data_IF_850766285881
#
_entry.id   IF_850766285881
#
_cell.length_a   1.000
_cell.length_b   1.000
_cell.length_c   1.000
_cell.angle_alpha   90.00
_cell.angle_beta   90.00
_cell.angle_gamma   90.00
#
_symmetry.space_group_name_H-M   'P 1'
#
loop_
_entity.id
_entity.type
_entity.pdbx_description
1 polymer ?
#
# COMPACT_ATOMS: atom_id res chain seq x y z
N UNK A 1 -5.91 -1.76 15.64
CA UNK A 1 -5.75 -1.56 13.67
C UNK A 1 -6.57 -1.76 13.37
N UNK A 2 -6.97 -0.64 12.65
CA UNK A 2 -8.22 -1.17 11.54
C UNK A 2 -8.27 -1.45 10.18
N UNK A 3 -8.57 -1.89 9.38
CA UNK A 3 -8.39 -2.58 8.33
C UNK A 3 -9.18 -2.09 7.88
N UNK A 4 -8.95 -0.90 6.95
CA UNK A 4 -9.85 -0.54 5.68
C UNK A 4 -9.94 -1.03 3.96
N UNK A 5 -8.68 -1.49 3.88
CA UNK A 5 -9.19 -1.89 2.51
C UNK A 5 -7.95 -3.12 2.40
N UNK A 6 -8.51 -4.12 2.26
CA UNK A 6 -7.58 -5.78 1.82
C UNK A 6 -7.38 -5.74 0.29
N UNK A 7 -6.46 -6.24 -0.22
CA UNK A 7 -6.65 -6.95 -1.52
C UNK A 7 -5.64 -7.66 -2.03
N UNK A 8 -5.46 -8.46 -3.26
CA UNK A 8 -3.82 -8.65 -3.65
C UNK A 8 -2.99 -8.32 -3.15
N UNK A 9 -2.43 -7.07 -3.60
CA UNK A 9 -1.87 -6.55 -3.70
C UNK A 9 -1.10 -6.03 -2.28
N UNK A 10 -2.08 -5.42 -1.58
CA UNK A 10 -1.57 -4.45 -0.68
C UNK A 10 -2.75 -4.48 0.14
N UNK A 11 -2.81 -4.19 1.77
CA UNK A 11 -3.51 -3.87 2.70
C UNK A 11 -3.22 -2.31 3.33
N UNK A 12 -4.87 -2.04 3.61
CA UNK A 12 -4.41 -0.39 4.35
C UNK A 12 -5.22 -0.58 5.32
N UNK A 13 -4.33 -0.11 6.36
CA UNK A 13 -5.09 -0.05 7.88
C UNK A 13 -4.23 1.22 8.84
N UNK A 14 -5.46 1.39 9.61
CA UNK A 14 -5.26 2.84 10.53
C UNK A 14 -5.02 2.45 11.70
N UNK A 15 -3.80 2.80 12.41
CA UNK A 15 -3.60 2.59 13.84
C UNK A 15 -3.06 4.09 14.69
N UNK A 16 -4.08 4.60 15.33
CA UNK A 16 -4.27 6.13 15.75
C UNK A 16 -4.00 7.12 14.79
N UNK A 17 -2.86 8.13 15.13
CA UNK A 17 -2.53 8.64 13.93
C UNK A 17 -1.62 8.73 12.52
N UNK A 18 -1.57 6.73 12.23
CA UNK A 18 -0.95 6.35 11.43
C UNK A 18 -1.83 6.03 10.53
N UNK A 19 -1.52 6.22 9.08
CA UNK A 19 -2.16 5.05 8.12
C UNK A 19 -0.74 4.18 7.96
N UNK A 20 -0.99 2.89 7.36
CA UNK A 20 -0.49 1.91 7.65
C UNK A 20 -0.62 1.03 5.94
N UNK A 21 0.75 1.33 5.22
CA UNK A 21 0.29 0.62 3.83
C UNK A 21 0.93 -0.69 3.57
N UNK A 22 0.68 -1.53 3.75
CA UNK A 22 1.35 -2.90 4.05
C UNK A 22 1.17 -3.83 1.95
N UNK A 23 2.32 -3.35 1.51
CA UNK A 23 2.35 -4.16 0.27
C UNK A 23 2.75 -6.12 0.64
N UNK A 24 1.57 -7.00 -0.08
CA UNK A 24 2.12 -8.41 0.59
C UNK A 24 2.48 -8.65 -0.56
N UNK A 25 2.42 -9.13 -1.88
CA UNK A 25 3.46 -9.94 -3.02
C UNK A 25 3.18 -9.12 -4.26
N UNK A 26 4.04 -9.58 -5.28
CA UNK A 26 4.16 -8.73 -6.54
C UNK A 26 3.73 -7.60 -6.78
N UNK A 27 4.89 -6.71 -6.14
CA UNK A 27 4.95 -5.49 -6.00
C UNK A 27 4.65 -4.67 -7.66
N UNK A 28 5.64 -5.40 -8.73
CA UNK A 28 5.79 -5.01 -10.11
C UNK A 28 4.82 -5.25 -10.69
N UNK A 29 3.65 -6.51 -10.50
CA UNK A 29 2.31 -7.10 -11.43
C UNK A 29 1.18 -5.21 -10.62
N UNK A 30 1.28 -5.05 -9.29
CA UNK A 30 0.66 -4.30 -8.83
C UNK A 30 0.96 -2.79 -9.40
N UNK A 31 1.80 -2.22 -9.45
CA UNK A 31 2.18 -1.14 -10.26
C UNK A 31 2.38 -0.84 -11.69
N UNK A 32 2.06 -2.26 -12.53
CA UNK A 32 1.98 -1.97 -13.48
C UNK A 32 0.59 -2.30 -14.13
N UNK A 33 -0.24 -2.25 -12.98
CA UNK A 33 -1.72 -2.42 -13.02
C UNK A 33 -2.29 -0.79 -12.91
N UNK A 34 -2.69 -0.31 -13.61
CA UNK A 34 -3.13 0.97 -13.91
C UNK A 34 -4.19 1.28 -12.95
N UNK A 35 -5.14 0.53 -12.88
CA UNK A 35 -5.89 0.18 -11.80
C UNK A 35 -5.95 0.45 -10.63
N UNK A 36 -5.24 -0.94 -10.32
CA UNK A 36 -4.72 -1.26 -8.73
C UNK A 36 -3.99 0.15 -8.16
N UNK A 37 -2.91 0.41 -8.83
CA UNK A 37 -2.19 1.62 -8.60
C UNK A 37 -3.22 2.96 -8.51
N UNK A 38 -3.82 2.89 -9.31
CA UNK A 38 -4.79 4.19 -9.18
C UNK A 38 -5.61 4.24 -7.88
N UNK A 39 -5.68 3.22 -7.88
CA UNK A 39 -7.09 3.28 -6.33
C UNK A 39 -6.25 3.74 -4.91
N UNK A 40 -4.91 2.49 -5.04
CA UNK A 40 -4.17 3.28 -3.98
C UNK A 40 -3.39 4.61 -4.41
N UNK A 41 -3.16 5.65 -5.30
CA UNK A 41 -2.94 6.83 -5.24
C UNK A 41 -4.03 7.46 -4.78
N UNK A 42 -5.48 7.14 -5.56
CA UNK A 42 -6.40 8.10 -4.69
C UNK A 42 -6.40 8.22 -3.37
N UNK A 43 -6.34 6.46 -2.46
CA UNK A 43 -6.61 6.61 -1.06
C UNK A 43 -5.50 7.37 -0.65
N UNK A 44 -4.02 7.58 -0.59
CA UNK A 44 -2.88 8.49 -0.48
C UNK A 44 -3.31 9.67 -0.43
N UNK A 45 -4.52 10.22 -1.61
CA UNK A 45 -4.89 11.76 -1.65
C UNK A 45 -5.93 11.91 -0.39
N UNK A 46 -6.31 10.64 -1.05
CA UNK A 46 -7.83 11.68 0.36
C UNK A 46 -7.03 11.34 1.91
N UNK A 47 -6.15 10.48 2.19
CA UNK A 47 -5.53 10.75 3.64
C UNK A 47 -4.91 12.25 3.61
N UNK A 48 -4.24 12.75 2.47
CA UNK A 48 -3.38 14.17 2.87
C UNK A 48 -4.62 15.03 3.15
N UNK A 49 -5.99 14.63 3.24
CA UNK A 49 -6.65 15.76 3.13
C UNK A 49 -7.75 15.58 5.03
N UNK A 50 -7.27 14.26 5.28
CA UNK A 50 -7.64 13.92 6.66
C UNK A 50 -6.56 14.49 8.12
N UNK A 51 -6.68 15.59 8.21
CA UNK A 51 -5.82 15.95 9.36
C UNK A 51 -6.24 14.82 10.96
N UNK A 52 -6.93 14.06 10.90
CA UNK A 52 -6.37 13.26 12.18
C UNK A 52 -5.13 12.05 11.58
N UNK A 53 -4.99 11.77 10.60
CA UNK A 53 -3.76 11.20 9.90
C UNK A 53 -2.39 12.21 10.01
N UNK A 54 -1.66 12.17 10.95
CA UNK A 54 0.19 12.53 11.13
C UNK A 54 1.02 11.62 10.32
N UNK A 55 0.90 10.56 9.86
CA UNK A 55 1.63 10.00 9.39
C UNK A 55 1.58 8.71 8.52
N UNK A 56 2.37 8.44 7.81
CA UNK A 56 1.90 7.57 6.56
C UNK A 56 2.98 6.73 6.81
N UNK A 57 3.19 5.26 6.55
CA UNK A 57 3.90 4.25 7.04
C UNK A 57 3.85 3.40 6.06
N UNK A 58 4.63 3.16 5.60
CA UNK A 58 4.53 2.11 3.94
C UNK A 58 6.00 1.09 4.45
N UNK A 59 5.49 -0.62 4.13
CA UNK A 59 6.36 -1.51 4.59
C UNK A 59 6.09 -2.60 3.49
N UNK A 60 6.85 -3.43 3.39
CA UNK A 60 6.88 -4.75 2.20
C UNK A 60 6.65 -5.88 3.49
N UNK A 61 5.97 -6.93 2.75
CA UNK A 61 5.83 -7.86 3.61
C UNK A 61 7.42 -9.25 3.08
N UNK A 62 8.01 -9.46 3.84
CA UNK A 62 9.25 -10.23 3.01
C UNK A 62 8.72 -11.27 1.61
N UNK A 63 9.56 -10.82 0.88
CA UNK A 63 9.42 -11.80 -0.52
C UNK A 63 8.53 -11.11 -1.40
N UNK A 64 7.85 -9.77 -1.14
CA UNK A 64 6.77 -8.74 -1.97
C UNK A 64 7.12 -8.78 -3.30
N UNK A 65 8.19 -9.12 -3.85
CA UNK A 65 8.51 -9.11 -5.02
C UNK A 65 8.72 -9.81 -6.31
N UNK A 66 8.27 -9.49 -7.62
CA UNK A 66 8.96 -10.08 -8.78
C UNK A 66 8.63 -9.39 -9.97
N UNK A 67 9.11 -9.02 -11.04
CA UNK A 67 9.49 -9.76 -12.10
C UNK A 67 10.81 -11.08 -12.02
N UNK A 68 11.66 -10.14 -11.92
CA UNK A 68 12.63 -11.25 -11.11
C UNK A 68 13.42 -10.55 -9.79
N UNK A 69 12.07 -11.32 -9.09
CA UNK A 69 12.38 -9.82 -7.83
C UNK A 69 12.38 -8.44 -7.91
N UNK A 70 11.80 -7.78 -9.30
CA UNK A 70 11.96 -6.48 -9.43
C UNK A 70 12.86 -6.33 -10.52
N UNK A 71 14.99 -7.13 -9.77
CA UNK A 71 15.07 -7.67 -10.50
C UNK A 71 16.40 -7.99 -9.54
N UNK A 72 16.01 -8.04 -8.47
CA UNK A 72 17.21 -8.14 -7.63
C UNK A 72 16.65 -7.58 -5.92
N UNK A 73 15.37 -6.56 -6.04
CA UNK A 73 15.61 -5.28 -4.87
C UNK A 73 13.96 -5.36 -4.40
#
# INVERSE_FOLDING_TARGET
>A
METIVSTGFYEISCQDEIAIIKIKKNVFDFITDIKQSGELLDFIDNIHQDTQIKALLYYNDPDSFTEEEYDKF
#
